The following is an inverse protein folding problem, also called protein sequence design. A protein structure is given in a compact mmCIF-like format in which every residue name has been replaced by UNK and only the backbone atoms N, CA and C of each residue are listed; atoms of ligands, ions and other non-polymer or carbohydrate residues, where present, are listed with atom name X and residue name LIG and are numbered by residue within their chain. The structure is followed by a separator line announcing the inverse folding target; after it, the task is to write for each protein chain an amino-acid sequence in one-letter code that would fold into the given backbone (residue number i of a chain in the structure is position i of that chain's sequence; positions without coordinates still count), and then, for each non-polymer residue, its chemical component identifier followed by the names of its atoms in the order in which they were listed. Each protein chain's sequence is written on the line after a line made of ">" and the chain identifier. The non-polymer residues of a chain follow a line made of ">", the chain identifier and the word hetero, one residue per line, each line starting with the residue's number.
data_IF_228724514743
#
_entry.id   IF_228724514743
#
_cell.length_a   1.000
_cell.length_b   1.000
_cell.length_c   1.000
_cell.angle_alpha   90.00
_cell.angle_beta   90.00
_cell.angle_gamma   90.00
#
_symmetry.space_group_name_H-M   'P 1'
#
loop_
_entity.id
_entity.type
_entity.pdbx_description
1 polymer ?
#
# COMPACT_ATOMS: atom_id res chain seq x y z
N UNK A 1 39.57 0.68 15.67
CA UNK A 1 38.61 1.84 15.57
C UNK A 1 38.00 1.68 13.74
N UNK A 2 37.17 0.77 13.37
CA UNK A 2 36.57 0.59 12.93
C UNK A 2 35.77 1.31 11.83
N UNK A 3 36.23 1.62 10.64
CA UNK A 3 35.65 2.98 9.64
C UNK A 3 34.72 2.35 8.71
N UNK A 4 33.07 3.04 8.69
CA UNK A 4 32.06 2.64 8.20
C UNK A 4 32.73 3.44 6.59
N UNK A 5 32.89 2.66 5.42
CA UNK A 5 32.80 2.64 3.94
C UNK A 5 31.58 3.31 3.90
N UNK A 6 30.92 4.10 3.60
CA UNK A 6 29.47 4.27 2.95
C UNK A 6 28.90 2.87 2.05
N UNK A 7 28.21 2.58 2.19
CA UNK A 7 26.92 1.62 1.75
C UNK A 7 26.10 2.66 0.70
N UNK A 8 26.24 3.06 -0.05
CA UNK A 8 24.82 3.48 -0.99
C UNK A 8 24.45 2.48 -2.19
N UNK A 9 23.86 1.47 -1.62
CA UNK A 9 23.14 0.43 -2.51
C UNK A 9 21.65 0.56 -2.46
N UNK A 10 21.24 1.07 -2.02
CA UNK A 10 20.03 1.27 -2.19
C UNK A 10 19.47 2.39 -2.49
N UNK A 11 18.49 2.38 -3.81
CA UNK A 11 17.63 3.74 -4.47
C UNK A 11 16.78 3.94 -3.50
N UNK A 12 16.57 5.03 -2.72
CA UNK A 12 15.82 5.70 -2.01
C UNK A 12 14.84 6.75 -2.83
N UNK A 13 13.64 6.47 -2.98
CA UNK A 13 12.62 7.76 -3.36
C UNK A 13 12.04 8.11 -2.30
N UNK A 14 11.64 9.35 -2.23
CA UNK A 14 10.84 10.42 -0.70
C UNK A 14 10.01 10.93 -1.56
N UNK A 15 8.41 11.01 -0.65
CA UNK A 15 7.27 11.15 -1.23
C UNK A 15 7.18 11.93 -0.14
N UNK A 16 6.50 13.28 -0.23
CA UNK A 16 5.49 14.01 0.53
C UNK A 16 4.33 13.64 0.60
N UNK A 17 3.64 13.40 1.47
CA UNK A 17 2.22 13.84 1.74
C UNK A 17 1.54 14.95 1.49
N UNK A 18 0.13 14.61 0.90
CA UNK A 18 -0.99 16.05 1.26
C UNK A 18 -1.18 16.07 2.51
N UNK A 19 -1.43 17.70 2.89
CA UNK A 19 -1.61 17.91 4.21
C UNK A 19 -3.41 17.17 4.23
N UNK A 20 -3.63 17.00 5.94
CA UNK A 20 -4.79 16.42 6.29
C UNK A 20 -4.90 15.03 6.30
N UNK A 21 -4.40 14.07 5.21
CA UNK A 21 -4.09 12.87 5.43
C UNK A 21 -4.27 12.21 6.46
N UNK A 22 -4.86 10.92 6.92
CA UNK A 22 -4.29 10.35 8.17
C UNK A 22 -2.60 9.72 7.48
N UNK A 23 -1.87 9.46 8.78
CA UNK A 23 -1.04 8.77 8.25
C UNK A 23 -1.30 7.22 7.90
N UNK A 24 -0.46 6.75 6.78
CA UNK A 24 -0.09 5.49 6.80
C UNK A 24 1.38 4.85 7.02
N UNK A 25 1.12 3.40 7.33
CA UNK A 25 1.75 2.85 8.30
C UNK A 25 2.32 2.05 7.41
N UNK A 26 4.21 1.66 7.82
CA UNK A 26 4.97 1.06 7.71
C UNK A 26 4.96 -0.34 6.98
N UNK A 27 4.98 -0.87 5.62
CA UNK A 27 5.20 -1.75 4.92
C UNK A 27 3.31 -1.60 4.02
N UNK A 28 2.74 -0.79 4.02
CA UNK A 28 1.58 -0.07 3.01
C UNK A 28 2.49 -0.07 1.42
N UNK A 29 1.73 -0.82 0.50
CA UNK A 29 2.01 -0.15 -0.62
C UNK A 29 1.66 1.09 -1.21
N UNK A 30 1.96 1.79 -1.79
CA UNK A 30 1.84 2.67 -2.70
C UNK A 30 1.28 2.54 -4.24
N UNK A 31 0.40 3.32 -4.76
CA UNK A 31 -0.06 2.97 -5.45
C UNK A 31 -0.42 4.48 -6.54
N UNK A 32 0.17 4.58 -7.80
CA UNK A 32 0.07 5.78 -8.51
C UNK A 32 -1.64 5.78 -9.27
N UNK A 33 -1.88 6.99 -9.64
CA UNK A 33 -3.35 6.76 -9.94
C UNK A 33 -3.63 5.88 -11.06
N UNK A 34 -2.88 5.74 -12.02
CA UNK A 34 -3.07 4.36 -13.00
C UNK A 34 -2.68 2.90 -12.63
N UNK A 35 -3.34 3.22 -10.77
CA UNK A 35 -3.35 1.32 -10.41
C UNK A 35 -2.00 0.54 -10.66
N UNK A 36 -0.80 1.23 -11.36
CA UNK A 36 0.55 0.77 -10.88
C UNK A 36 1.16 0.56 -9.76
N UNK A 37 1.87 0.08 -8.99
CA UNK A 37 2.32 -0.33 -7.09
C UNK A 37 3.49 0.15 -7.92
N UNK A 38 3.58 1.54 -6.89
CA UNK A 38 5.51 1.71 -6.74
C UNK A 38 5.89 1.08 -6.13
N UNK A 39 5.68 0.82 -4.78
CA UNK A 39 6.20 -0.12 -3.72
C UNK A 39 6.19 0.00 -2.48
N UNK A 40 6.65 -1.00 -1.35
CA UNK A 40 6.15 -0.68 0.05
C UNK A 40 7.00 0.46 0.28
N UNK A 41 6.34 0.74 1.40
CA UNK A 41 6.87 1.99 2.53
C UNK A 41 7.92 1.28 2.94
N UNK A 42 9.46 1.78 3.43
CA UNK A 42 10.18 1.51 4.11
C UNK A 42 10.33 2.17 5.23
N UNK A 43 10.25 3.51 4.85
CA UNK A 43 10.29 4.54 6.30
C UNK A 43 9.68 5.64 6.22
N UNK A 44 9.34 6.27 7.72
CA UNK A 44 8.08 7.46 7.63
C UNK A 44 8.69 8.23 8.63
N UNK A 45 8.96 9.46 8.32
CA UNK A 45 9.27 10.36 8.60
C UNK A 45 8.82 11.85 8.56
N UNK A 46 9.43 12.82 9.57
CA UNK A 46 8.72 14.26 9.03
C UNK A 46 7.72 14.70 10.81
N UNK A 47 6.83 15.60 10.10
CA UNK A 47 5.90 16.01 11.59
C UNK A 47 4.36 15.03 10.99
N UNK A 48 4.08 14.44 12.19
CA UNK A 48 2.67 14.12 12.22
C UNK A 48 2.17 15.00 10.93
N UNK A 49 1.48 15.98 11.23
CA UNK A 49 0.79 16.50 10.22
C UNK A 49 1.06 16.70 8.62
N UNK A 50 2.18 15.91 8.42
CA UNK A 50 2.33 16.55 7.32
C UNK A 50 4.16 15.11 6.61
N UNK A 51 3.75 14.28 6.86
CA UNK A 51 4.78 13.24 6.71
C UNK A 51 5.43 13.04 5.35
N UNK A 52 6.71 12.44 5.58
CA UNK A 52 7.16 12.11 4.44
C UNK A 52 7.73 10.44 4.65
N UNK A 53 7.50 9.87 2.85
CA UNK A 53 7.22 8.01 2.94
C UNK A 53 8.48 8.04 2.30
N UNK A 54 9.21 6.92 2.57
CA UNK A 54 10.18 6.59 1.95
C UNK A 54 10.04 5.19 1.43
N UNK A 55 10.43 5.02 -0.09
CA UNK A 55 10.13 3.70 -0.83
C UNK A 55 11.64 3.70 -1.78
N UNK A 56 12.08 2.12 -1.10
CA UNK A 56 13.12 1.60 -1.58
C UNK A 56 12.79 1.09 -3.15
N UNK A 57 13.89 1.25 -3.78
CA UNK A 57 13.70 0.37 -5.45
C UNK A 57 15.59 -0.08 -5.42
N UNK A 58 15.22 -1.26 -6.37
CA UNK A 58 16.16 -2.50 -6.37
C UNK A 58 17.17 -1.73 -7.53
N UNK A 59 16.79 -0.82 -8.36
CA UNK A 59 17.03 -0.46 -9.59
C UNK A 59 16.95 0.88 -10.45
N UNK A 60 17.63 1.69 -11.12
CA UNK A 60 17.38 2.80 -11.21
C UNK A 60 16.24 2.73 -12.40
N UNK A 61 16.13 1.70 -13.22
CA UNK A 61 15.84 1.03 -14.77
C UNK A 61 14.37 1.49 -13.88
N UNK A 62 13.90 0.91 -12.36
CA UNK A 62 12.75 0.49 -12.31
C UNK A 62 11.85 2.09 -11.32
N UNK A 63 12.60 3.02 -11.54
CA UNK A 63 12.14 4.31 -11.22
C UNK A 63 11.92 4.69 -12.97
N UNK A 64 12.81 4.37 -13.23
CA UNK A 64 12.36 5.07 -15.04
C UNK A 64 11.41 4.35 -15.78
N UNK A 65 11.10 3.13 -15.64
CA UNK A 65 9.99 2.36 -16.18
C UNK A 65 8.18 2.46 -15.19
N UNK A 66 8.89 3.16 -14.20
CA UNK A 66 7.74 3.63 -13.33
C UNK A 66 7.17 5.27 -13.67
N UNK A 67 7.48 5.89 -14.70
CA UNK A 67 7.50 7.59 -14.80
C UNK A 67 7.31 8.04 -13.41
N UNK A 68 8.14 7.81 -12.42
CA UNK A 68 8.08 8.94 -11.44
C UNK A 68 8.52 10.03 -11.67
N UNK A 69 7.29 11.06 -11.90
CA UNK A 69 8.34 12.38 -11.92
C UNK A 69 8.13 13.02 -10.94
N UNK A 70 8.66 14.42 -10.33
CA UNK A 70 8.67 14.64 -9.50
C UNK A 70 7.47 15.43 -9.25
N UNK A 71 6.93 15.70 -9.51
CA UNK A 71 5.62 16.14 -9.60
C UNK A 71 4.18 15.10 -9.82
N UNK A 72 4.25 14.23 -9.81
CA UNK A 72 3.05 12.74 -9.33
C UNK A 72 3.06 12.90 -7.90
N UNK A 73 1.30 13.85 -7.77
CA UNK A 73 1.14 14.33 -6.73
C UNK A 73 -0.24 13.13 -6.17
N UNK A 74 -0.67 12.42 -7.01
CA UNK A 74 -1.30 11.51 -6.31
C UNK A 74 -1.40 9.97 -6.32
N UNK A 75 -1.03 9.92 -5.06
CA UNK A 75 -0.68 8.43 -4.99
C UNK A 75 -2.39 7.58 -3.80
N UNK A 76 -2.39 6.71 -4.53
CA UNK A 76 -3.37 6.16 -3.70
C UNK A 76 -2.84 4.43 -3.04
N UNK A 77 -3.06 4.67 -1.53
CA UNK A 77 -2.58 3.26 -0.54
C UNK A 77 -3.70 2.24 -1.08
N UNK A 78 -3.02 1.05 -0.99
CA UNK A 78 -4.14 -0.06 -0.85
C UNK A 78 -4.59 -0.46 0.39
N UNK A 79 -6.11 -0.25 0.44
CA UNK A 79 -6.62 -0.24 1.90
C UNK A 79 -6.99 -1.89 2.22
N UNK A 80 -6.36 -2.44 2.61
CA UNK A 80 -6.31 -4.12 2.66
C UNK A 80 -7.28 -4.39 3.69
N UNK A 81 -7.88 -3.37 4.62
CA UNK A 81 -8.56 -3.74 5.44
C UNK A 81 -10.56 -3.94 4.85
N UNK A 82 -10.73 -3.16 3.52
CA UNK A 82 -11.78 -2.91 2.73
C UNK A 82 -12.10 -4.62 2.37
N UNK A 83 -10.86 -5.25 1.89
CA UNK A 83 -10.56 -6.46 0.89
C UNK A 83 -10.87 -7.35 2.52
N UNK A 84 -10.96 -7.82 3.04
CA UNK A 84 -11.39 -8.64 4.49
C UNK A 84 -12.94 -8.54 4.67
N UNK A 85 -13.03 -7.23 4.52
CA UNK A 85 -15.16 -6.84 4.38
C UNK A 85 -15.43 -7.27 4.12
N UNK A 86 -15.17 -7.21 2.53
CA UNK A 86 -15.54 -7.50 1.35
C UNK A 86 -15.60 -9.29 1.56
N UNK A 87 -14.81 -10.15 1.40
CA UNK A 87 -14.99 -11.31 1.98
C UNK A 87 -15.49 -12.29 3.26
N UNK A 88 -15.83 -11.39 4.10
CA UNK A 88 -16.94 -11.65 5.52
C UNK A 88 -18.24 -11.38 4.88
N UNK A 89 -18.75 -10.44 4.16
CA UNK A 89 -19.98 -10.52 4.20
C UNK A 89 -20.63 -11.77 2.86
N UNK A 90 -19.55 -11.93 2.09
CA UNK A 90 -20.06 -13.06 0.63
C UNK A 90 -19.95 -14.48 1.11
N UNK A 91 -18.86 -14.78 2.89
CA UNK A 91 -19.19 -15.99 3.19
C UNK A 91 -20.38 -15.82 3.95
N UNK A 92 -21.06 -14.91 4.53
CA UNK A 92 -21.91 -15.60 5.21
C UNK A 92 -23.09 -15.21 4.62
N UNK A 93 -23.45 -15.06 3.26
CA UNK A 93 -24.42 -14.97 1.95
C UNK A 93 -24.67 -16.14 2.05
N UNK A 94 -23.33 -17.16 1.39
CA UNK A 94 -23.10 -18.27 0.83
C UNK A 94 -23.82 -19.89 2.45
N UNK A 95 -23.57 -19.80 3.63
CA UNK A 95 -23.49 -20.15 4.40
C UNK A 95 -25.37 -20.09 4.65
N UNK A 96 -25.68 -18.84 4.97
CA UNK A 96 -27.34 -18.68 4.54
C UNK A 96 -28.18 -19.21 3.44
N UNK A 97 -27.34 -19.65 2.53
CA UNK A 97 -28.50 -20.33 1.44
C UNK A 97 -28.21 -21.17 1.36
N UNK A 98 -27.10 -22.00 1.59
CA UNK A 98 -27.29 -23.44 2.34
C UNK A 98 -27.98 -24.04 3.17
N UNK A 99 -28.40 -22.61 4.18
CA UNK A 99 -29.30 -23.70 5.55
C UNK A 99 -30.73 -22.96 4.83
N UNK A 100 -30.92 -22.37 4.36
CA UNK A 100 -32.23 -22.40 3.33
C UNK A 100 -32.56 -23.34 2.59
N UNK A 101 -31.57 -24.10 2.06
CA UNK A 101 -31.60 -25.63 0.77
C UNK A 101 -32.11 -26.53 1.33
N UNK A 102 -31.62 -26.74 3.01
CA UNK A 102 -31.65 -27.53 3.61
C UNK A 102 -33.45 -28.27 4.27
N UNK A 103 -33.52 -26.69 4.15
CA UNK A 103 -35.09 -26.92 5.01
C UNK A 103 -36.40 -27.07 3.89
N UNK A 104 -36.04 -27.20 3.24
CA UNK A 104 -37.22 -27.73 1.78
C UNK A 104 -36.74 -28.92 1.05
N UNK A 105 -35.95 -29.71 1.84
CA UNK A 105 -35.89 -31.14 1.70
C UNK A 105 -36.34 -32.60 2.46
N UNK A 106 -37.16 -31.53 3.84
CA UNK A 106 -37.77 -32.18 5.08
C UNK A 106 -39.42 -32.01 5.21
N UNK A 107 -39.53 -32.40 3.64
CA UNK A 107 -41.06 -32.52 4.11
C UNK A 107 -41.96 -33.36 2.84
#
# INVERSE_FOLDING_TARGET
>A
FSKIFRFFFLLLVIIESEKGLPPVNENTVLFKENRHSLGKIFEIFGPVSHPFYVVQFNSLEHIQSKDIKIKDAALDFSDDEKEKAAKSHKKSQNIKRKKLRSQQNDS
#
